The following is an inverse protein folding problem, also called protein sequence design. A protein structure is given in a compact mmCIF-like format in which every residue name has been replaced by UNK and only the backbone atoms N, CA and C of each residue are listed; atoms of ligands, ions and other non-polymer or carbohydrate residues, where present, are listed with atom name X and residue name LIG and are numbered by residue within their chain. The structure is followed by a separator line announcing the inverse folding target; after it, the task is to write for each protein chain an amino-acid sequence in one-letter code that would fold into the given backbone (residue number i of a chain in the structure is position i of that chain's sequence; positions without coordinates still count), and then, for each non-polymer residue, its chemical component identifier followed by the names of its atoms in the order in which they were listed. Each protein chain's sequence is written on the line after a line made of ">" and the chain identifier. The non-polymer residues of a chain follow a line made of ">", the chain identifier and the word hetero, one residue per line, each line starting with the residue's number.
data_IF_136769081606
#
_entry.id   IF_136769081606
#
_cell.length_a   1.000
_cell.length_b   1.000
_cell.length_c   1.000
_cell.angle_alpha   90.00
_cell.angle_beta   90.00
_cell.angle_gamma   90.00
#
_symmetry.space_group_name_H-M   'P 1'
#
loop_
_entity.id
_entity.type
_entity.pdbx_description
1 polymer ?
#
# COMPACT_ATOMS: atom_id res chain seq x y z
N UNK A 1 22.20 7.14 -17.26
CA UNK A 1 22.65 7.36 -16.50
C UNK A 1 22.55 6.67 -15.16
N UNK A 2 23.30 6.32 -14.50
CA UNK A 2 22.07 5.39 -13.29
C UNK A 2 22.03 5.88 -12.39
N UNK A 3 20.53 5.85 -11.88
CA UNK A 3 19.84 6.76 -11.10
C UNK A 3 20.43 6.64 -9.62
N UNK A 4 21.10 7.85 -9.51
CA UNK A 4 20.94 7.91 -7.79
C UNK A 4 19.78 8.34 -6.94
N UNK A 5 19.54 7.84 -6.11
CA UNK A 5 17.91 8.13 -5.10
C UNK A 5 18.26 9.36 -4.18
N UNK A 6 16.53 9.98 -4.47
CA UNK A 6 16.93 11.14 -3.48
C UNK A 6 17.30 10.94 -1.84
N UNK A 7 17.77 11.78 -1.76
CA UNK A 7 18.39 11.71 0.01
C UNK A 7 17.45 10.89 1.03
N UNK A 8 16.33 11.42 0.42
CA UNK A 8 14.74 10.54 1.64
C UNK A 8 14.89 9.07 1.38
N UNK A 9 14.78 9.10 0.02
CA UNK A 9 15.25 7.16 -0.31
C UNK A 9 16.31 6.84 0.05
N UNK A 10 17.43 7.53 0.44
CA UNK A 10 18.65 6.90 0.86
C UNK A 10 18.51 6.64 1.94
N UNK A 11 17.59 7.77 3.21
CA UNK A 11 17.36 7.42 4.52
C UNK A 11 16.89 6.28 4.82
N UNK A 12 15.81 5.89 4.38
CA UNK A 12 14.97 5.03 3.97
C UNK A 12 15.76 3.66 4.13
N UNK A 13 16.77 3.48 2.66
CA UNK A 13 17.58 2.56 2.77
C UNK A 13 18.25 2.43 3.82
N UNK A 14 18.87 3.10 4.02
CA UNK A 14 19.52 3.30 5.72
C UNK A 14 19.49 3.08 6.44
N UNK A 15 18.03 3.25 6.56
CA UNK A 15 16.88 2.50 7.93
C UNK A 15 16.56 1.18 7.79
N UNK A 16 16.10 0.88 6.46
CA UNK A 16 15.91 -0.47 6.39
C UNK A 16 17.41 -1.62 6.67
N UNK A 17 18.43 -1.09 6.32
CA UNK A 17 19.94 -1.81 5.98
C UNK A 17 20.27 -1.46 7.21
N UNK A 18 19.94 -0.35 8.22
CA UNK A 18 20.76 -0.08 9.76
C UNK A 18 21.76 0.90 9.49
N UNK A 19 22.03 1.25 8.71
CA UNK A 19 23.56 2.02 8.06
C UNK A 19 22.88 3.59 8.93
N UNK A 20 23.30 3.71 10.14
CA UNK A 20 22.86 5.58 11.19
C UNK A 20 22.88 4.86 12.28
N UNK A 21 23.98 4.11 13.16
CA UNK A 21 24.13 4.33 14.57
C UNK A 21 25.51 3.45 14.61
N UNK A 22 26.41 3.52 15.69
CA UNK A 22 27.50 3.59 15.87
C UNK A 22 27.34 1.64 16.17
N UNK A 23 28.84 0.69 15.83
CA UNK A 23 29.31 -0.44 16.10
C UNK A 23 28.55 -1.37 17.16
N UNK A 24 27.41 -1.43 17.01
CA UNK A 24 26.95 -2.83 17.35
C UNK A 24 26.40 -3.66 16.51
N UNK A 25 27.05 -5.00 16.35
CA UNK A 25 26.70 -6.16 15.53
C UNK A 25 25.00 -6.18 15.51
N UNK A 26 24.44 -5.34 14.23
CA UNK A 26 23.34 -5.70 13.99
C UNK A 26 22.98 -6.85 12.66
N UNK A 27 24.01 -7.42 11.97
CA UNK A 27 24.79 -8.56 11.49
C UNK A 27 23.16 -9.95 10.99
N UNK A 28 22.73 -9.73 11.91
CA UNK A 28 22.08 -10.72 12.56
C UNK A 28 20.61 -10.80 12.47
N UNK A 29 19.82 -9.65 12.57
CA UNK A 29 18.48 -9.71 12.10
C UNK A 29 17.73 -9.40 10.78
N UNK A 30 16.93 -10.67 10.50
CA UNK A 30 16.87 -11.18 9.76
C UNK A 30 15.54 -9.88 8.89
N UNK A 31 15.70 -9.29 7.63
CA UNK A 31 15.08 -8.12 7.05
C UNK A 31 13.69 -8.49 6.99
N UNK A 32 12.25 -7.20 7.46
CA UNK A 32 10.85 -7.97 7.65
C UNK A 32 10.53 -8.53 6.07
N UNK A 33 9.44 -9.55 6.17
CA UNK A 33 8.97 -10.18 5.07
C UNK A 33 7.65 -9.22 4.49
N UNK A 34 7.13 -8.62 5.33
CA UNK A 34 6.13 -7.57 5.07
C UNK A 34 6.21 -6.16 5.83
N UNK A 35 6.63 -5.07 4.52
CA UNK A 35 6.46 -3.98 5.17
C UNK A 35 5.21 -2.86 5.00
N UNK A 36 4.48 -2.47 5.81
CA UNK A 36 3.29 -1.52 5.17
C UNK A 36 3.64 0.23 5.45
N UNK A 37 3.35 0.69 4.70
CA UNK A 37 3.85 2.00 4.97
C UNK A 37 2.43 3.53 4.59
N UNK A 38 2.45 4.11 5.97
CA UNK A 38 1.19 5.03 6.08
C UNK A 38 2.00 6.16 5.47
N UNK A 39 1.47 6.89 3.99
CA UNK A 39 2.20 7.81 3.71
C UNK A 39 1.88 8.94 3.69
N UNK A 40 1.74 9.72 4.95
CA UNK A 40 0.82 10.82 5.45
C UNK A 40 2.32 12.44 4.95
N UNK A 41 1.62 13.35 5.06
CA UNK A 41 2.31 14.49 5.15
C UNK A 41 2.38 15.35 3.34
N UNK A 42 2.14 14.66 2.45
CA UNK A 42 1.79 14.98 0.65
C UNK A 42 1.65 16.59 1.04
N UNK A 43 -0.04 16.40 1.48
CA UNK A 43 -0.89 17.68 1.74
C UNK A 43 0.02 19.01 2.89
N UNK A 44 0.80 18.34 3.77
CA UNK A 44 1.54 19.45 4.57
C UNK A 44 2.71 19.77 3.49
N UNK A 45 3.36 19.33 2.79
CA UNK A 45 4.81 19.06 2.12
C UNK A 45 4.25 20.09 1.06
N UNK A 46 3.38 20.20 0.38
CA UNK A 46 2.22 21.41 -0.48
C UNK A 46 2.23 23.25 -0.16
N UNK A 47 1.44 22.34 1.13
CA UNK A 47 0.97 23.83 1.92
C UNK A 47 2.41 24.70 2.64
N UNK A 48 3.58 24.06 2.58
CA UNK A 48 4.87 24.79 3.17
C UNK A 48 5.22 25.43 2.08
N UNK A 49 5.17 25.32 1.16
CA UNK A 49 5.61 25.63 -0.25
C UNK A 49 4.57 26.61 -1.17
N UNK A 50 3.32 26.71 -0.38
CA UNK A 50 2.29 27.57 -1.16
C UNK A 50 1.85 26.86 -2.25
N UNK A 51 1.84 25.46 -2.22
CA UNK A 51 1.85 24.68 -3.48
C UNK A 51 0.22 23.93 -3.44
N UNK A 52 -0.30 23.81 -3.90
CA UNK A 52 -1.74 22.91 -4.44
C UNK A 52 -1.65 21.65 -3.80
N UNK A 53 -2.36 20.69 -3.18
CA UNK A 53 -2.20 19.44 -2.29
C UNK A 53 -1.50 18.55 -3.36
N UNK A 54 -2.46 18.63 -4.23
CA UNK A 54 -2.02 17.70 -5.31
C UNK A 54 -0.86 17.73 -5.96
N UNK A 55 0.19 18.73 -6.11
CA UNK A 55 1.53 18.89 -6.15
C UNK A 55 2.43 17.83 -5.29
N UNK A 56 2.16 18.14 -3.83
CA UNK A 56 2.81 17.26 -2.76
C UNK A 56 2.23 15.72 -3.16
N UNK A 57 1.15 15.35 -4.13
CA UNK A 57 0.80 13.61 -3.70
C UNK A 57 1.53 13.41 -5.28
N UNK A 58 1.92 14.35 -6.21
CA UNK A 58 3.07 13.99 -7.45
C UNK A 58 4.18 13.46 -7.13
N UNK A 59 4.45 14.70 -5.86
CA UNK A 59 5.86 14.27 -5.54
C UNK A 59 6.30 13.30 -4.67
N UNK A 60 4.63 12.92 -4.04
CA UNK A 60 4.92 11.44 -3.37
C UNK A 60 4.81 9.87 -4.46
N UNK A 61 4.45 10.15 -5.71
CA UNK A 61 4.55 9.32 -6.67
C UNK A 61 6.03 8.62 -6.33
N UNK A 62 6.71 9.44 -6.81
CA UNK A 62 8.99 9.78 -6.74
C UNK A 62 8.91 8.71 -5.34
N UNK A 63 8.56 9.23 -3.93
CA UNK A 63 8.52 8.51 -3.13
C UNK A 63 8.59 6.78 -3.26
N UNK A 64 7.07 6.71 -3.90
CA UNK A 64 6.24 4.78 -3.86
C UNK A 64 7.45 4.25 -4.56
N UNK A 65 7.90 4.91 -5.89
CA UNK A 65 8.82 4.13 -6.50
C UNK A 65 9.90 4.29 -6.10
N UNK A 66 11.02 5.04 -5.31
CA UNK A 66 11.61 4.36 -4.46
C UNK A 66 11.66 3.41 -3.88
N UNK A 67 10.59 3.67 -3.08
CA UNK A 67 9.92 2.59 -1.88
C UNK A 67 9.86 0.70 -2.59
N UNK A 68 9.27 1.18 -3.49
CA UNK A 68 9.13 -0.13 -4.19
C UNK A 68 10.15 -0.51 -4.63
N UNK A 69 10.94 0.04 -5.60
CA UNK A 69 13.11 -0.56 -5.89
C UNK A 69 13.58 -0.85 -4.75
N UNK A 70 13.36 0.19 -3.21
CA UNK A 70 13.87 -0.30 -2.66
C UNK A 70 13.79 -1.63 -2.14
N UNK A 71 12.48 -1.85 -1.56
CA UNK A 71 12.05 -3.22 -1.39
C UNK A 71 12.09 -4.57 -2.14
N UNK A 72 12.08 -4.36 -3.20
CA UNK A 72 12.43 -4.82 -4.79
C UNK A 72 14.21 -5.45 -4.14
N UNK A 73 14.94 -4.70 -4.12
CA UNK A 73 16.00 -4.66 -3.72
C UNK A 73 16.52 -5.40 -3.13
N UNK A 74 16.21 -5.32 -2.24
CA UNK A 74 15.82 -5.98 -0.39
C UNK A 74 15.57 -7.26 -0.67
N UNK A 75 14.68 -8.21 -1.30
CA UNK A 75 13.93 -8.93 -1.48
C UNK A 75 12.77 -9.34 -0.31
N UNK A 76 12.45 -7.79 0.24
CA UNK A 76 11.40 -7.96 0.32
C UNK A 76 9.66 -8.48 0.11
N UNK A 77 9.16 -9.55 0.36
CA UNK A 77 8.42 -10.57 -0.41
C UNK A 77 7.00 -9.48 -0.52
N UNK A 78 6.70 -8.58 0.53
CA UNK A 78 5.64 -7.82 1.02
C UNK A 78 5.58 -6.25 1.12
N UNK A 79 4.95 -5.67 0.09
CA UNK A 79 5.00 -4.12 0.68
C UNK A 79 3.65 -4.15 0.44
N UNK A 80 3.31 -3.47 1.50
CA UNK A 80 1.77 -2.46 0.89
C UNK A 80 1.50 -0.78 1.65
N UNK A 81 1.00 -0.49 0.72
CA UNK A 81 1.28 0.97 0.68
C UNK A 81 -0.50 1.78 1.15
N UNK A 82 -0.51 2.51 2.02
CA UNK A 82 -1.37 3.05 2.17
C UNK A 82 -2.24 4.52 1.25
N UNK A 83 -2.56 4.20 0.16
CA UNK A 83 -2.60 5.42 -0.52
C UNK A 83 -3.94 5.92 -0.91
N UNK A 84 -4.92 5.49 -0.17
CA UNK A 84 -6.38 6.25 0.63
C UNK A 84 -7.17 5.47 1.27
N UNK A 85 -7.30 6.49 2.21
CA UNK A 85 -8.12 5.91 3.45
C UNK A 85 -9.83 6.43 3.38
N UNK A 86 -10.39 5.75 3.43
CA UNK A 86 -12.21 5.56 4.28
C UNK A 86 -12.29 7.07 4.36
N UNK A 87 -11.72 8.24 5.28
CA UNK A 87 -11.77 9.48 5.95
C UNK A 87 -10.82 10.33 4.79
N UNK A 88 -10.63 10.08 3.69
CA UNK A 88 -9.87 11.03 2.19
C UNK A 88 -11.30 11.04 1.68
N UNK A 89 -12.67 10.16 1.20
CA UNK A 89 -13.83 11.11 1.23
C UNK A 89 -14.32 12.26 1.41
N UNK A 90 -13.92 12.32 2.94
CA UNK A 90 -14.50 13.89 2.75
C UNK A 90 -13.79 14.82 2.78
N UNK A 91 -12.66 14.93 1.73
CA UNK A 91 -12.07 16.03 0.75
C UNK A 91 -12.79 16.67 0.31
N UNK A 92 -12.63 17.61 -0.30
CA UNK A 92 -13.31 18.25 -1.50
C UNK A 92 -13.41 17.26 -2.78
N UNK A 93 -14.42 17.45 -3.35
CA UNK A 93 -14.69 16.72 -4.71
C UNK A 93 -13.78 17.00 -5.60
N UNK A 94 -13.34 18.00 -6.10
CA UNK A 94 -12.10 18.48 -7.19
C UNK A 94 -10.90 17.24 -6.64
N UNK A 95 -10.46 17.87 -5.51
CA UNK A 95 -9.22 16.97 -4.72
C UNK A 95 -9.26 15.62 -5.45
N UNK A 96 -10.21 15.00 -4.64
CA UNK A 96 -10.67 13.71 -5.00
C UNK A 96 -10.40 13.33 -6.63
N UNK A 97 -11.65 14.19 -7.10
CA UNK A 97 -11.32 13.69 -8.97
C UNK A 97 -9.51 13.86 -9.06
N UNK A 98 -9.06 14.74 -9.01
CA UNK A 98 -7.35 15.03 -8.89
C UNK A 98 -6.84 13.58 -8.14
N UNK A 99 -7.25 13.41 -7.63
CA UNK A 99 -6.51 12.03 -7.06
C UNK A 99 -6.43 10.52 -7.65
N UNK A 100 -7.87 10.34 -7.81
CA UNK A 100 -8.66 9.13 -8.94
C UNK A 100 -7.57 9.28 -10.26
N UNK A 101 -7.60 10.75 -11.19
CA UNK A 101 -6.58 10.88 -11.86
C UNK A 101 -5.73 10.23 -11.66
N UNK A 102 -4.44 10.73 -10.74
CA UNK A 102 -3.51 10.47 -10.63
C UNK A 102 -2.93 9.06 -10.62
N UNK A 103 -3.72 8.59 -9.43
CA UNK A 103 -3.88 7.00 -8.92
C UNK A 103 -4.05 6.20 -10.60
N UNK A 104 -5.17 6.41 -11.39
CA UNK A 104 -4.94 6.06 -12.93
C UNK A 104 -3.80 6.10 -13.38
N UNK A 105 -2.98 7.27 -14.11
CA UNK A 105 -2.06 7.70 -14.40
C UNK A 105 -0.82 6.71 -14.00
N UNK A 106 -0.71 6.94 -13.28
CA UNK A 106 0.26 6.04 -12.10
C UNK A 106 0.49 4.29 -12.48
N UNK A 107 -0.91 3.85 -11.76
CA UNK A 107 -1.11 2.72 -12.65
C UNK A 107 -0.48 2.05 -13.98
N UNK A 108 -1.16 3.46 -14.81
CA UNK A 108 -0.65 2.90 -16.22
C UNK A 108 0.67 3.07 -16.73
N UNK A 109 1.42 4.24 -15.72
CA UNK A 109 3.06 4.22 -16.04
C UNK A 109 3.83 3.05 -15.79
N UNK A 110 3.15 2.74 -14.38
CA UNK A 110 3.74 1.63 -13.96
C UNK A 110 4.20 0.48 -13.99
N UNK A 111 3.44 -0.42 -15.12
CA UNK A 111 3.14 -1.71 -15.62
C UNK A 111 4.48 -1.98 -15.99
N UNK A 112 5.37 -1.38 -16.90
CA UNK A 112 6.58 -1.73 -17.73
C UNK A 112 7.93 -1.90 -16.42
N UNK A 113 8.06 -1.02 -15.18
CA UNK A 113 8.78 -1.25 -13.97
C UNK A 113 8.04 -2.30 -13.42
N UNK A 114 7.08 -2.38 -13.10
CA UNK A 114 6.31 -3.59 -12.57
C UNK A 114 6.69 -4.99 -13.25
N UNK A 115 6.57 -4.86 -13.90
CA UNK A 115 6.92 -6.08 -15.19
C UNK A 115 8.44 -6.55 -15.39
N UNK A 116 8.92 -5.41 -15.46
CA UNK A 116 10.96 -5.55 -15.02
C UNK A 116 11.45 -6.15 -13.90
N UNK A 117 10.86 -5.57 -12.79
CA UNK A 117 10.89 -6.26 -11.67
C UNK A 117 10.17 -7.50 -10.49
N UNK A 118 9.77 -7.86 -11.94
CA UNK A 118 8.43 -9.05 -11.15
C UNK A 118 7.58 -8.77 -10.32
N UNK A 119 7.43 -7.86 -10.37
CA UNK A 119 6.44 -7.50 -8.96
C UNK A 119 4.89 -7.73 -9.58
N UNK A 120 4.15 -8.53 -8.42
CA UNK A 120 2.53 -8.47 -8.67
C UNK A 120 1.88 -7.69 -8.54
N UNK A 121 1.04 -6.36 -8.72
CA UNK A 121 0.17 -5.70 -8.23
C UNK A 121 -1.02 -5.98 -7.61
N UNK A 122 -1.37 -6.19 -5.94
CA UNK A 122 -2.76 -6.26 -5.57
C UNK A 122 -3.58 -4.93 -5.10
N UNK A 123 -4.60 -5.28 -4.10
CA UNK A 123 -5.44 -3.83 -3.82
C UNK A 123 -5.85 -4.48 -2.59
N UNK A 124 -5.82 -3.75 -1.44
CA UNK A 124 -7.12 -4.24 -0.54
C UNK A 124 -8.13 -2.75 0.07
N UNK A 125 -9.81 -2.62 0.03
CA UNK A 125 -9.97 -1.96 0.37
C UNK A 125 -11.29 -1.67 -0.24
N UNK A 126 -11.80 -1.00 0.11
CA UNK A 126 -13.20 -0.90 -0.79
C UNK A 126 -13.28 -0.27 -2.38
N UNK A 127 -12.97 -1.49 -3.08
CA UNK A 127 -12.63 -0.98 -4.72
C UNK A 127 -13.94 -0.50 -5.07
N UNK A 128 -14.78 -1.06 -4.83
CA UNK A 128 -16.30 -0.64 -5.79
C UNK A 128 -16.75 1.02 -5.46
N UNK A 129 -16.16 1.30 -4.51
CA UNK A 129 -15.90 3.15 -3.97
C UNK A 129 -15.43 3.77 -5.09
N UNK A 130 -14.47 3.62 -5.85
CA UNK A 130 -13.38 3.88 -6.60
C UNK A 130 -14.34 4.27 -8.31
N UNK A 131 -14.21 5.01 -9.06
CA UNK A 131 -14.14 5.37 -10.13
C UNK A 131 -14.19 4.47 -11.20
N UNK A 132 -14.70 3.96 -11.75
CA UNK A 132 -14.92 3.19 -12.48
C UNK A 132 -13.62 2.93 -13.70
N UNK A 133 -13.56 4.24 -13.85
CA UNK A 133 -11.73 4.26 -14.87
C UNK A 133 -11.02 3.64 -13.86
N UNK A 134 -10.81 4.07 -12.52
CA UNK A 134 -9.60 3.84 -11.86
C UNK A 134 -10.06 1.87 -11.40
N UNK A 135 -11.35 1.56 -11.52
CA UNK A 135 -11.23 0.23 -10.99
C UNK A 135 -11.06 -0.79 -12.53
N UNK A 136 -11.30 -0.41 -13.56
CA UNK A 136 -10.85 -1.03 -14.91
C UNK A 136 -9.02 -0.50 -15.10
N UNK A 137 -8.30 0.27 -14.76
CA UNK A 137 -7.07 0.16 -14.75
C UNK A 137 -6.48 -0.40 -13.78
N UNK A 138 -6.49 -0.18 -12.31
CA UNK A 138 -6.24 -1.44 -11.49
C UNK A 138 -6.69 -3.24 -11.45
N UNK A 139 -7.57 -3.65 -12.08
CA UNK A 139 -8.03 -4.38 -12.70
C UNK A 139 -6.95 -5.11 -14.09
N UNK A 140 -6.89 -4.00 -14.61
CA UNK A 140 -5.58 -4.13 -15.99
C UNK A 140 -4.23 -4.52 -15.50
N UNK A 141 -3.98 -3.58 -14.41
CA UNK A 141 -2.31 -3.72 -14.05
C UNK A 141 -2.29 -4.87 -13.47
N UNK A 142 -3.47 -5.37 -12.31
CA UNK A 142 -3.16 -6.61 -11.11
C UNK A 142 -3.04 -7.92 -12.31
N UNK A 143 -3.88 -7.81 -13.57
CA UNK A 143 -3.91 -8.68 -14.84
C UNK A 143 -2.48 -8.77 -15.14
N UNK A 144 -1.49 -7.86 -15.95
CA UNK A 144 -0.87 -7.93 -16.51
C UNK A 144 0.29 -8.29 -15.45
N UNK A 145 0.49 -8.06 -14.35
CA UNK A 145 1.63 -7.97 -13.02
C UNK A 145 1.72 -9.28 -12.38
N UNK A 146 0.19 -9.94 -13.24
CA UNK A 146 -0.15 -11.10 -12.25
C UNK A 146 0.91 -12.11 -12.30
N UNK A 147 1.78 -12.82 -12.79
CA UNK A 147 3.00 -13.44 -12.85
C UNK A 147 4.33 -12.88 -12.39
N UNK A 148 4.16 -11.46 -11.41
CA UNK A 148 4.90 -11.26 -10.46
C UNK A 148 5.09 -12.32 -9.19
N UNK A 149 6.42 -12.76 -8.78
CA UNK A 149 6.83 -13.72 -7.97
C UNK A 149 8.02 -12.88 -6.88
N UNK A 150 8.21 -11.84 -7.36
CA UNK A 150 9.39 -11.29 -6.40
C UNK A 150 8.94 -10.53 -5.32
N UNK A 151 8.13 -9.74 -5.58
CA UNK A 151 7.33 -9.33 -4.90
C UNK A 151 5.80 -8.75 -5.08
N UNK A 152 5.18 -8.95 -3.97
CA UNK A 152 3.77 -8.20 -3.96
C UNK A 152 4.08 -6.75 -3.35
N UNK A 153 3.39 -6.04 -4.08
CA UNK A 153 2.85 -4.95 -3.98
C UNK A 153 1.34 -4.07 -4.01
N UNK A 154 0.72 -4.03 -2.69
CA UNK A 154 -0.45 -4.18 -2.81
C UNK A 154 -0.69 -2.37 -1.92
N UNK A 155 -1.97 -1.47 -2.61
CA UNK A 155 -2.86 -0.65 -2.27
C UNK A 155 -3.61 -0.90 -1.91
N UNK A 156 -4.01 -0.18 -0.37
CA UNK A 156 -4.89 0.01 0.41
C UNK A 156 -5.50 1.11 -0.20
N UNK A 157 -6.92 0.80 -0.77
CA UNK A 157 -7.43 2.39 -1.62
C UNK A 157 -9.12 2.21 -1.20
N UNK A 158 -9.52 3.16 -0.94
CA UNK A 158 -10.36 3.48 0.22
C UNK A 158 -10.83 2.62 1.06
N UNK A 159 -9.77 2.14 1.70
CA UNK A 159 -8.87 1.24 2.96
C UNK A 159 -9.80 1.81 4.29
N UNK A 160 -9.75 1.14 5.23
CA UNK A 160 -9.95 1.34 6.74
C UNK A 160 -10.37 -0.01 7.57
N UNK A 161 -9.32 -0.19 8.40
CA UNK A 161 -9.35 -0.98 8.96
C UNK A 161 -10.95 -1.57 9.56
N UNK A 162 -11.62 -0.70 10.28
CA UNK A 162 -12.88 -0.38 10.62
C UNK A 162 -14.32 -0.87 9.89
N UNK A 163 -13.72 -0.55 8.63
CA UNK A 163 -14.91 -0.77 7.41
C UNK A 163 -13.80 -2.71 6.88
N UNK A 164 -13.06 -2.86 6.95
CA UNK A 164 -12.95 -4.12 6.62
C UNK A 164 -13.38 -5.09 7.53
N UNK A 165 -13.11 -4.81 8.97
CA UNK A 165 -13.49 -5.63 10.06
C UNK A 165 -14.80 -5.64 10.15
N UNK A 166 -15.90 -4.54 9.70
CA UNK A 166 -17.59 -4.54 10.06
C UNK A 166 -17.87 -5.79 8.13
N UNK A 167 -16.82 -5.53 7.04
CA UNK A 167 -17.25 -6.70 6.17
C UNK A 167 -16.93 -7.84 6.45
N UNK A 168 -16.08 -8.26 6.94
CA UNK A 168 -15.93 -9.70 7.50
C UNK A 168 -17.01 -10.47 7.86
N UNK A 169 -17.19 -9.91 9.01
CA UNK A 169 -18.14 -9.89 10.25
C UNK A 169 -19.61 -10.14 9.30
N UNK A 170 -19.88 -9.03 8.10
CA UNK A 170 -20.83 -9.29 7.13
C UNK A 170 -21.16 -10.65 6.81
N UNK A 171 -19.62 -10.73 6.20
CA UNK A 171 -19.39 -11.65 5.04
C UNK A 171 -19.47 -12.74 6.00
N UNK A 172 -19.11 -13.57 7.39
CA UNK A 172 -19.27 -14.17 8.27
C UNK A 172 -20.64 -14.69 8.61
N UNK A 173 -21.37 -13.96 8.98
CA UNK A 173 -22.75 -13.98 9.54
C UNK A 173 -23.95 -13.83 8.33
N UNK A 174 -23.64 -13.67 7.03
CA UNK A 174 -24.47 -14.56 5.86
C UNK A 174 -24.12 -15.51 5.97
N UNK A 175 -22.54 -16.01 6.16
CA UNK A 175 -22.92 -17.36 5.66
C UNK A 175 -23.39 -18.36 6.90
N UNK A 176 -23.23 -18.39 8.31
CA UNK A 176 -24.23 -18.55 9.49
C UNK A 176 -25.37 -18.52 9.45
N UNK A 177 -25.91 -17.22 9.00
CA UNK A 177 -27.50 -17.36 8.47
C UNK A 177 -27.84 -18.26 6.84
N UNK A 178 -26.69 -18.43 6.08
CA UNK A 178 -26.56 -19.96 5.28
C UNK A 178 -26.69 -21.16 5.45
N UNK A 179 -26.80 -21.36 6.78
CA UNK A 179 -26.30 -22.66 7.23
C UNK A 179 -25.09 -23.01 6.60
N UNK A 180 -24.02 -21.75 6.72
CA UNK A 180 -22.71 -22.69 5.54
C UNK A 180 -21.40 -23.08 6.74
N UNK A 181 -21.47 -22.40 7.50
CA UNK A 181 -20.51 -22.32 9.33
C UNK A 181 -21.62 -22.14 10.02
N UNK A 182 -21.16 -22.65 11.50
CA UNK A 182 -21.94 -22.63 12.54
C UNK A 182 -21.21 -21.43 13.36
N UNK A 183 -21.76 -21.12 14.59
CA UNK A 183 -20.73 -19.56 15.33
C UNK A 183 -19.48 -20.40 15.92
N UNK A 184 -19.72 -21.36 16.68
CA UNK A 184 -18.71 -22.70 17.36
C UNK A 184 -17.41 -22.80 16.35
N UNK A 185 -17.99 -22.63 14.72
CA UNK A 185 -16.72 -22.43 13.63
C UNK A 185 -15.73 -21.05 13.71
N UNK A 186 -16.40 -20.02 14.36
CA UNK A 186 -15.89 -18.42 14.04
C UNK A 186 -14.81 -18.88 15.17
N UNK A 187 -13.27 -18.79 14.16
CA UNK A 187 -11.71 -19.00 14.97
C UNK A 187 -11.48 -17.32 14.59
N UNK A 188 -10.28 -17.42 15.45
CA UNK A 188 -9.43 -16.30 14.76
C UNK A 188 -9.05 -16.37 12.94
N UNK A 189 -8.52 -17.21 12.94
CA UNK A 189 -8.34 -17.47 10.98
C UNK A 189 -9.45 -17.32 10.26
N UNK A 190 -10.96 -17.98 10.63
CA UNK A 190 -11.32 -18.07 10.08
C UNK A 190 -11.88 -16.23 9.81
N UNK A 191 -11.86 -15.28 11.15
CA UNK A 191 -11.87 -13.45 10.55
C UNK A 191 -10.64 -13.19 9.76
N UNK A 192 -9.50 -13.96 9.96
CA UNK A 192 -8.21 -13.77 8.79
C UNK A 192 -8.82 -13.57 7.42
N UNK A 193 -9.40 -15.10 7.21
CA UNK A 193 -9.73 -15.36 5.86
C UNK A 193 -10.86 -14.65 5.38
N UNK A 194 -11.27 -13.90 5.88
CA UNK A 194 -12.34 -12.71 5.73
C UNK A 194 -12.20 -11.33 5.83
N UNK A 195 -11.10 -10.90 6.10
CA UNK A 195 -10.60 -9.35 6.08
C UNK A 195 -10.12 -9.40 4.13
N UNK A 196 -10.15 -7.99 3.89
CA UNK A 196 -9.48 -7.80 2.86
C UNK A 196 -7.65 -8.42 2.51
N UNK A 197 -7.01 -8.12 3.65
CA UNK A 197 -5.87 -9.14 4.05
C UNK A 197 -5.48 -10.29 3.57
N UNK A 198 -6.33 -11.19 3.21
CA UNK A 198 -6.73 -12.20 3.73
C UNK A 198 -5.78 -12.87 2.74
N UNK A 199 -4.86 -13.78 2.93
CA UNK A 199 -3.84 -14.49 1.90
C UNK A 199 -2.16 -13.94 1.68
N UNK A 200 -2.44 -13.03 2.93
CA UNK A 200 -1.06 -12.10 2.87
C UNK A 200 -0.83 -12.07 4.43
N UNK A 201 0.54 -12.48 4.75
CA UNK A 201 1.06 -12.25 5.92
C UNK A 201 0.68 -11.03 7.15
N UNK A 202 1.01 -10.52 8.20
CA UNK A 202 0.72 -9.57 8.52
C UNK A 202 1.95 -8.51 8.36
N UNK A 203 1.71 -7.34 8.86
CA UNK A 203 3.22 -6.40 8.41
C UNK A 203 3.91 -6.64 9.31
N UNK A 204 5.64 -7.51 9.40
CA UNK A 204 6.42 -7.07 10.39
C UNK A 204 7.25 -5.73 10.61
N UNK A 205 7.12 -4.80 10.05
CA UNK A 205 7.09 -3.88 9.93
C UNK A 205 6.01 -2.48 9.44
N UNK A 206 6.23 -1.54 10.40
CA UNK A 206 4.63 -0.38 10.15
C UNK A 206 5.29 0.77 9.86
N UNK A 207 5.59 1.73 8.77
CA UNK A 207 6.15 2.94 8.66
C UNK A 207 5.14 3.89 8.46
N UNK A 208 5.09 5.17 9.33
CA UNK A 208 4.36 6.22 8.87
C UNK A 208 5.22 7.35 8.97
N UNK A 209 4.84 8.17 7.77
CA UNK A 209 6.01 9.38 7.56
C UNK A 209 5.31 10.24 7.87
N UNK A 210 5.75 11.24 8.43
CA UNK A 210 5.02 12.74 8.42
C UNK A 210 5.16 13.10 10.13
N UNK A 211 5.71 11.89 11.44
CA UNK A 211 5.87 12.11 12.80
C UNK A 211 4.81 12.82 13.71
N UNK A 212 3.28 11.99 12.55
CA UNK A 212 1.95 12.23 12.82
C UNK A 212 1.81 10.77 14.07
N UNK A 213 1.64 11.04 14.83
CA UNK A 213 0.76 9.85 16.29
C UNK A 213 -0.36 10.16 16.22
#
# INVERSE_FOLDING_TARGET
>A
MPYHPSAEAQKLIDRLVGAGAAEESWAEKPLPKHVAIIMDGNGRWAGDRGLPRIEGHREGIQSVRAVAQACRKLEIPYLTLYAFSTENWKRPRTEIAALMKLLRDFLKEEIPEMLENRIRLDSIGNIKKLPLYVQHQLSKTSRATKAGDMMQLTLALSYGSRDEITQAVKKIARKTVQGKIKESQITQELVSEHLFTAGMPDPDLMIRSSGEL
#
